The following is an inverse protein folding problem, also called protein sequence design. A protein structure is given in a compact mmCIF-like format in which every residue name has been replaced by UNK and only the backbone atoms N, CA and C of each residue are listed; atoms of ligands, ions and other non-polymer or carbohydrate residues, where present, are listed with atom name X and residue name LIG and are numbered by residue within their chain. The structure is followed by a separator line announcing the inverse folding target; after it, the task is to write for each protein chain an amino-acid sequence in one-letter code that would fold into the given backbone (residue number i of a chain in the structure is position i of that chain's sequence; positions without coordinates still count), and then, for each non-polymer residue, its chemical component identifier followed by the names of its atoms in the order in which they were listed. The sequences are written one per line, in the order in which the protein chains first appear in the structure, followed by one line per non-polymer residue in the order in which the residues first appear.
data_IF_849684275204
#
_entry.id   IF_849684275204
#
_cell.length_a   1.000
_cell.length_b   1.000
_cell.length_c   1.000
_cell.angle_alpha   90.00
_cell.angle_beta   90.00
_cell.angle_gamma   90.00
#
_symmetry.space_group_name_H-M   'P 1'
#
loop_
_entity.id
_entity.type
_entity.pdbx_description
1 polymer ?
#
# COMPACT_ATOMS: atom_id res chain seq x y z
N UNK A 1 -16.78 8.97 13.55
CA UNK A 1 -16.70 7.81 13.99
C UNK A 1 -15.80 7.22 15.11
N UNK A 2 -15.71 5.72 15.19
CA UNK A 2 -14.19 5.38 15.79
C UNK A 2 -13.30 5.37 14.67
N UNK A 3 -12.21 5.82 14.50
CA UNK A 3 -11.37 4.60 13.64
C UNK A 3 -11.79 3.19 13.62
N UNK A 4 -11.17 2.86 12.59
CA UNK A 4 -11.92 0.98 11.94
C UNK A 4 -10.23 0.98 12.62
N UNK A 5 -10.81 -0.74 13.61
CA UNK A 5 -9.85 -1.26 13.82
C UNK A 5 -9.51 -2.62 12.74
N UNK A 6 -10.64 -3.12 11.77
CA UNK A 6 -10.76 -4.70 11.06
C UNK A 6 -10.93 -3.53 9.16
N UNK A 7 -10.68 -4.44 8.70
CA UNK A 7 -10.86 -4.21 7.29
C UNK A 7 -10.75 -5.75 6.81
N UNK A 8 -11.71 -5.89 5.35
CA UNK A 8 -12.22 -6.44 4.69
C UNK A 8 -11.54 -5.83 3.18
N UNK A 9 -10.79 -6.45 2.28
CA UNK A 9 -10.32 -6.50 1.01
C UNK A 9 -10.44 -7.23 -0.11
N UNK A 10 -10.79 -6.57 -1.50
CA UNK A 10 -10.68 -7.12 -2.56
C UNK A 10 -9.99 -6.32 -3.30
N UNK A 11 -8.64 -7.36 -3.79
CA UNK A 11 -7.31 -6.78 -4.60
C UNK A 11 -7.26 -7.72 -6.23
N UNK A 12 -7.70 -7.08 -7.22
CA UNK A 12 -8.17 -7.31 -8.54
C UNK A 12 -7.18 -6.51 -9.65
N UNK A 13 -7.20 -6.72 -10.93
CA UNK A 13 -6.74 -6.82 -12.12
C UNK A 13 -5.42 -7.53 -12.40
N UNK A 14 -4.67 -7.18 -13.74
CA UNK A 14 -3.53 -8.08 -13.92
C UNK A 14 -2.26 -7.80 -14.08
N UNK A 15 -1.53 -8.46 -14.02
CA UNK A 15 0.21 -7.97 -14.34
C UNK A 15 0.24 -8.50 -15.88
N UNK A 16 0.94 -7.95 -16.80
CA UNK A 16 1.01 -8.21 -18.00
C UNK A 16 -0.05 -9.36 -19.10
N UNK A 17 -1.08 -8.86 -18.49
CA UNK A 17 -2.46 -9.00 -19.20
C UNK A 17 -2.91 -10.49 -18.68
N UNK A 18 -2.36 -10.86 -17.36
CA UNK A 18 -2.70 -12.03 -16.56
C UNK A 18 -3.41 -11.57 -15.41
N UNK A 19 -4.74 -11.51 -15.72
CA UNK A 19 -5.61 -11.41 -14.60
C UNK A 19 -5.47 -12.40 -13.57
N UNK A 20 -5.96 -11.70 -12.35
CA UNK A 20 -5.72 -12.13 -10.81
C UNK A 20 -7.13 -11.64 -10.26
N UNK A 21 -7.48 -12.30 -8.85
CA UNK A 21 -8.46 -12.02 -8.18
C UNK A 21 -8.14 -12.46 -6.70
N UNK A 22 -8.09 -12.11 -5.47
CA UNK A 22 -8.28 -11.88 -4.56
C UNK A 22 -8.91 -11.12 -3.12
N UNK A 23 -9.47 -12.32 -2.72
CA UNK A 23 -10.01 -11.55 -1.16
C UNK A 23 -9.91 -11.98 -0.15
N UNK A 24 -10.02 -11.19 0.96
CA UNK A 24 -9.39 -11.64 2.63
C UNK A 24 -9.65 -10.02 2.98
N UNK A 25 -8.95 -10.16 3.71
CA UNK A 25 -8.99 -8.35 4.79
C UNK A 25 -7.85 -8.78 6.05
N UNK A 26 -7.96 -8.16 7.28
CA UNK A 26 -7.93 -8.21 8.42
C UNK A 26 -7.55 -6.90 9.52
N UNK A 27 -6.85 -7.09 10.17
CA UNK A 27 -6.72 -6.03 11.36
C UNK A 27 -5.56 -5.19 11.21
N UNK A 28 -5.73 -3.89 12.43
CA UNK A 28 -4.68 -2.85 12.31
C UNK A 28 -4.98 -2.25 13.53
N UNK A 29 -4.07 -1.50 14.17
CA UNK A 29 -3.78 -0.81 14.96
C UNK A 29 -3.71 0.59 14.86
N UNK A 30 -4.63 1.38 14.94
CA UNK A 30 -4.61 2.88 14.49
C UNK A 30 -3.69 4.02 15.59
N UNK A 31 -3.23 3.52 16.66
CA UNK A 31 -2.72 4.12 17.54
C UNK A 31 -0.90 4.03 17.54
N UNK A 32 -0.52 2.80 16.75
CA UNK A 32 0.64 2.15 16.50
C UNK A 32 1.16 1.90 15.48
N UNK A 33 0.09 2.57 14.25
CA UNK A 33 0.93 1.72 12.80
C UNK A 33 0.58 0.32 12.30
N UNK A 34 0.57 -0.55 13.25
CA UNK A 34 0.47 -2.01 12.74
C UNK A 34 -0.87 -2.41 12.14
N UNK A 35 -0.55 -3.12 10.68
CA UNK A 35 -1.30 -3.79 9.93
C UNK A 35 -1.04 -5.10 9.70
N UNK A 36 -2.21 -5.76 9.92
CA UNK A 36 -2.24 -7.15 9.22
C UNK A 36 -2.86 -7.65 8.31
N UNK A 37 -2.53 -8.52 7.43
CA UNK A 37 -3.86 -8.54 6.11
C UNK A 37 -3.65 -9.93 5.48
N UNK A 38 -4.55 -10.89 5.40
CA UNK A 38 -4.37 -11.78 4.43
C UNK A 38 -5.27 -11.77 3.42
N UNK A 39 -4.92 -12.88 1.89
CA UNK A 39 -5.93 -12.83 1.19
C UNK A 39 -5.71 -13.79 0.14
N UNK A 40 -6.94 -14.50 -0.05
CA UNK A 40 -6.81 -15.55 -0.96
C UNK A 40 -7.35 -15.48 -2.26
N UNK A 41 -6.58 -16.20 -3.10
CA UNK A 41 -6.94 -15.97 -4.25
C UNK A 41 -8.15 -16.86 -4.89
N UNK A 42 -9.52 -16.13 -5.62
CA UNK A 42 -10.65 -16.21 -6.13
C UNK A 42 -10.53 -17.60 -7.42
N UNK A 43 -9.38 -17.24 -7.90
CA UNK A 43 -9.12 -18.20 -9.01
C UNK A 43 -8.40 -19.70 -9.17
N UNK A 44 -7.56 -19.78 -7.96
CA UNK A 44 -7.05 -21.05 -8.03
C UNK A 44 -5.80 -20.45 -7.82
N UNK A 45 -4.62 -20.79 -8.15
CA UNK A 45 -3.05 -20.40 -8.22
C UNK A 45 -2.94 -19.01 -9.33
N UNK A 46 -2.45 -18.28 -8.53
CA UNK A 46 -2.19 -16.71 -9.17
C UNK A 46 -1.17 -16.96 -10.46
N UNK A 47 -1.29 -16.60 -11.60
CA UNK A 47 -0.69 -16.59 -12.66
C UNK A 47 0.94 -16.33 -12.51
N UNK A 48 1.16 -17.01 -13.58
CA UNK A 48 3.12 -16.97 -14.10
C UNK A 48 3.37 -15.28 -13.71
N UNK A 49 3.52 -14.80 -12.03
CA UNK A 49 4.11 -13.36 -11.76
C UNK A 49 4.17 -13.73 -10.31
N UNK A 50 5.16 -13.19 -9.39
CA UNK A 50 5.47 -13.21 -8.35
C UNK A 50 4.57 -12.22 -7.26
N UNK A 51 3.90 -13.30 -6.18
CA UNK A 51 2.66 -12.83 -5.26
C UNK A 51 3.24 -11.51 -4.45
N UNK A 52 5.11 -11.45 -4.73
CA UNK A 52 5.57 -9.82 -3.49
C UNK A 52 5.38 -8.80 -4.75
N UNK A 53 4.94 -8.62 -5.86
CA UNK A 53 4.20 -7.68 -6.21
C UNK A 53 3.12 -7.25 -6.53
N UNK A 54 2.49 -7.79 -5.42
CA UNK A 54 0.98 -7.61 -4.96
C UNK A 54 0.99 -7.40 -3.38
N UNK A 55 1.82 -7.79 -2.73
CA UNK A 55 1.83 -8.37 -1.20
C UNK A 55 2.15 -6.62 -0.64
N UNK A 56 2.48 -5.62 -1.04
CA UNK A 56 2.64 -4.43 -0.64
C UNK A 56 1.15 -3.60 -0.49
N UNK A 57 0.63 -3.45 -1.25
CA UNK A 57 -0.93 -3.28 -1.21
C UNK A 57 -1.57 -4.02 -0.51
N UNK A 58 -1.68 -5.34 0.53
CA UNK A 58 -2.53 -4.88 0.98
C UNK A 58 -2.03 -4.42 2.39
N UNK A 59 -1.08 -3.67 2.51
CA UNK A 59 -0.99 -2.67 3.56
C UNK A 59 -0.58 -1.59 3.42
N UNK A 60 0.30 -1.07 2.17
CA UNK A 60 -0.03 0.52 2.07
C UNK A 60 -1.50 1.06 1.24
N UNK A 61 -1.95 -0.10 1.18
CA UNK A 61 -3.27 0.81 1.02
C UNK A 61 -4.60 0.71 2.16
N UNK A 62 -3.84 0.93 3.51
CA UNK A 62 -4.40 0.89 4.69
C UNK A 62 -3.62 1.76 5.40
N UNK A 63 -3.55 3.23 5.00
CA UNK A 63 -3.25 4.14 5.61
C UNK A 63 -4.25 5.01 6.77
N UNK A 64 -5.17 4.58 6.82
CA UNK A 64 -5.85 4.81 8.04
C UNK A 64 -5.53 4.29 9.32
N UNK A 65 -4.47 3.06 9.20
CA UNK A 65 -3.99 2.78 10.14
C UNK A 65 -2.75 3.42 11.09
N UNK A 66 -2.33 4.36 9.97
CA UNK A 66 -1.11 5.07 10.42
C UNK A 66 -1.33 6.63 11.49
N UNK A 67 -1.23 6.83 12.29
CA UNK A 67 -0.94 8.08 13.46
C UNK A 67 0.21 8.75 12.73
N UNK A 68 0.02 10.31 13.15
CA UNK A 68 0.92 11.09 13.20
C UNK A 68 1.28 11.21 14.53
N UNK A 69 3.16 12.03 14.67
CA UNK A 69 3.28 12.56 15.98
C UNK A 69 2.39 13.53 15.94
N UNK A 70 1.83 13.16 17.71
CA UNK A 70 0.93 14.24 18.17
C UNK A 70 -0.43 14.65 17.92
N UNK A 71 -0.79 12.82 17.23
CA UNK A 71 -2.18 13.33 16.64
C UNK A 71 -2.78 12.01 15.71
N UNK A 72 -3.99 12.55 15.15
CA UNK A 72 -4.34 11.54 13.89
C UNK A 72 -3.82 11.83 12.82
N UNK A 73 -3.22 11.10 11.61
CA UNK A 73 -3.33 11.64 10.80
C UNK A 73 -4.10 11.74 10.21
N UNK A 74 -4.22 12.38 8.41
CA UNK A 74 -5.10 13.39 8.02
C UNK A 74 -5.39 11.97 7.05
N UNK A 75 -5.29 10.92 6.85
CA UNK A 75 -6.10 9.66 6.85
C UNK A 75 -6.78 9.46 7.58
N UNK A 76 -6.86 9.26 8.92
CA UNK A 76 -7.68 9.44 10.14
C UNK A 76 -8.69 10.24 9.86
N UNK A 77 -8.42 11.57 10.19
CA UNK A 77 -9.44 12.85 10.30
C UNK A 77 -10.06 12.49 8.92
N UNK A 78 -9.93 12.29 7.90
CA UNK A 78 -11.20 11.67 6.80
C UNK A 78 -12.25 11.03 7.43
N UNK A 79 -12.08 9.92 7.88
CA UNK A 79 -13.05 9.32 8.67
C UNK A 79 -13.98 10.25 9.36
N UNK A 80 -13.27 10.75 10.22
CA UNK A 80 -13.90 11.11 11.35
C UNK A 80 -15.05 12.37 11.26
N UNK A 81 -14.57 13.23 10.15
CA UNK A 81 -15.38 14.12 9.62
C UNK A 81 -16.14 13.64 8.33
N UNK A 82 -16.39 12.27 8.28
CA UNK A 82 -17.30 11.59 6.92
C UNK A 82 -16.83 11.95 5.87
N UNK A 83 -15.24 12.34 5.98
CA UNK A 83 -14.67 13.02 4.40
C UNK A 83 -14.45 11.18 3.88
N UNK A 84 -14.27 11.41 2.55
CA UNK A 84 -13.22 10.14 1.54
C UNK A 84 -12.01 10.93 1.16
N UNK A 85 -11.53 9.87 1.27
CA UNK A 85 -9.96 10.27 0.13
C UNK A 85 -9.96 8.45 -0.64
N UNK A 86 -9.10 9.02 -1.66
CA UNK A 86 -9.02 7.43 -2.60
C UNK A 86 -7.41 7.81 -2.83
N UNK A 87 -6.46 7.19 -3.62
CA UNK A 87 -5.23 6.80 -3.59
C UNK A 87 -5.05 6.33 -4.81
N UNK A 88 -4.35 6.74 -5.81
CA UNK A 88 -3.46 6.53 -7.06
C UNK A 88 -2.16 6.55 -6.55
N UNK A 89 -1.46 5.05 -6.88
CA UNK A 89 -0.42 4.92 -6.83
C UNK A 89 0.50 4.39 -8.30
N UNK A 90 1.41 4.99 -8.91
CA UNK A 90 2.33 4.49 -9.83
C UNK A 90 3.47 4.32 -9.30
N UNK A 91 3.87 3.03 -9.94
CA UNK A 91 5.16 2.41 -9.60
C UNK A 91 6.26 2.21 -10.62
N UNK A 92 7.32 2.99 -10.72
CA UNK A 92 7.76 2.77 -12.38
C UNK A 92 9.10 1.67 -12.13
N UNK A 93 9.56 0.41 -12.43
CA UNK A 93 10.16 -0.44 -11.81
C UNK A 93 12.08 0.01 -13.15
N UNK A 94 12.91 -0.40 -12.13
CA UNK A 94 14.24 0.28 -13.25
C UNK A 94 14.58 -0.34 -14.42
N UNK A 95 13.33 -1.77 -14.63
CA UNK A 95 13.68 -2.51 -16.58
C UNK A 95 12.42 -1.66 -17.30
N UNK A 96 11.85 -0.52 -16.69
CA UNK A 96 10.66 0.11 -18.01
C UNK A 96 9.25 -0.56 -17.46
N UNK A 97 9.26 -1.26 -16.57
CA UNK A 97 8.33 -1.94 -16.65
C UNK A 97 7.25 -0.71 -15.64
N UNK A 98 5.84 -1.19 -15.44
CA UNK A 98 5.00 0.26 -14.86
C UNK A 98 4.18 -1.05 -14.35
N UNK A 99 3.79 -0.63 -13.13
CA UNK A 99 2.45 -0.96 -12.44
C UNK A 99 1.94 0.52 -11.70
N UNK A 100 0.15 0.22 -11.84
CA UNK A 100 -0.70 1.65 -11.19
C UNK A 100 -2.00 0.69 -10.31
N UNK A 101 -2.13 1.47 -9.21
CA UNK A 101 -3.08 0.72 -8.37
C UNK A 101 -4.20 1.27 -7.91
N UNK A 102 -5.25 1.56 -8.20
CA UNK A 102 -6.22 2.40 -7.57
C UNK A 102 -7.19 2.09 -6.25
N UNK A 103 -6.87 2.29 -5.37
CA UNK A 103 -7.85 2.19 -3.85
C UNK A 103 -8.73 3.03 -3.49
N UNK A 104 -9.76 2.68 -3.69
CA UNK A 104 -11.12 2.76 -2.82
C UNK A 104 -11.52 2.40 -1.64
N UNK A 105 -12.28 3.26 -0.65
CA UNK A 105 -12.64 2.60 0.42
C UNK A 105 -13.80 2.64 0.85
N UNK A 106 -14.76 1.90 1.00
CA UNK A 106 -16.23 2.49 2.20
C UNK A 106 -16.18 1.84 3.65
N UNK A 107 -16.50 2.37 4.44
CA UNK A 107 -16.72 2.38 5.82
C UNK A 107 -18.13 1.92 6.24
N UNK A 108 -17.99 0.77 6.86
CA UNK A 108 -19.45 0.29 7.64
C UNK A 108 -19.41 -0.29 8.96
N UNK A 109 -19.88 0.90 9.57
CA UNK A 109 -19.45 0.29 11.12
C UNK A 109 -17.94 1.22 11.53
N UNK A 110 -17.15 0.30 12.07
CA UNK A 110 -16.14 -0.06 12.29
C UNK A 110 -15.00 -0.59 11.92
N UNK A 111 -15.29 -0.73 10.45
CA UNK A 111 -14.44 -1.79 9.58
C UNK A 111 -14.16 -1.08 8.28
N UNK A 112 -13.07 -0.98 7.29
CA UNK A 112 -12.69 -0.53 6.25
C UNK A 112 -13.43 -1.48 5.09
N UNK A 113 -13.76 -1.13 3.97
CA UNK A 113 -13.81 -1.97 3.08
C UNK A 113 -12.86 -1.94 1.85
N UNK A 114 -12.03 -2.15 1.99
CA UNK A 114 -10.69 -1.92 0.40
C UNK A 114 -10.99 -2.40 -0.90
N UNK A 115 -11.53 -1.52 -2.12
CA UNK A 115 -11.84 -2.08 -3.43
C UNK A 115 -10.40 -1.60 -4.31
N UNK A 116 -9.51 -2.67 -4.55
CA UNK A 116 -7.63 -2.52 -4.50
C UNK A 116 -7.54 -2.57 -6.13
N UNK A 117 -7.45 -2.13 -7.07
CA UNK A 117 -7.58 -2.71 -8.68
C UNK A 117 -5.81 -2.26 -9.45
N UNK A 118 -5.20 -2.99 -9.62
CA UNK A 118 -3.76 -3.13 -10.01
C UNK A 118 -4.07 -3.58 -11.24
N UNK A 119 -3.28 -2.49 -11.87
CA UNK A 119 -2.44 -3.09 -13.43
C UNK A 119 -1.08 -2.83 -13.71
N UNK A 120 -0.44 -3.86 -13.95
CA UNK A 120 1.06 -3.63 -14.37
C UNK A 120 1.21 -4.22 -16.15
N UNK A 121 2.35 -3.82 -16.54
CA UNK A 121 2.67 -3.97 -17.70
C UNK A 121 4.10 -3.65 -17.94
N UNK A 122 4.77 -4.17 -18.85
CA UNK A 122 6.31 -4.08 -19.72
C UNK A 122 7.16 -4.90 -18.59
N UNK A 123 6.80 -5.72 -17.87
CA UNK A 123 7.80 -7.06 -16.44
C UNK A 123 7.85 -7.41 -17.99
N UNK A 124 9.16 -7.79 -18.03
CA UNK A 124 9.85 -8.85 -18.88
C UNK A 124 9.96 -9.98 -18.59
N UNK A 125 9.79 -10.87 -19.84
CA UNK A 125 9.34 -12.50 -19.30
C UNK A 125 10.51 -13.18 -18.42
N UNK A 126 12.22 -12.73 -18.53
CA UNK A 126 12.74 -12.79 -17.62
C UNK A 126 12.82 -12.26 -16.66
N UNK A 127 12.10 -11.43 -16.18
CA UNK A 127 12.43 -10.03 -14.88
C UNK A 127 12.17 -11.09 -13.52
N UNK A 128 12.48 -10.32 -12.93
CA UNK A 128 11.95 -11.19 -11.29
C UNK A 128 10.67 -11.47 -10.84
N UNK A 129 9.82 -10.34 -11.14
CA UNK A 129 8.35 -10.75 -11.30
C UNK A 129 7.90 -11.60 -11.90
N UNK A 130 8.23 -11.96 -13.09
CA UNK A 130 7.56 -13.15 -14.32
C UNK A 130 7.82 -14.22 -13.89
N UNK A 131 9.29 -14.24 -13.49
CA UNK A 131 10.15 -15.88 -13.06
C UNK A 131 9.73 -15.55 -11.72
N UNK A 132 9.03 -15.27 -10.75
CA UNK A 132 8.99 -15.36 -9.35
C UNK A 132 9.77 -15.75 -8.45
N UNK A 133 10.83 -14.89 -8.54
CA UNK A 133 12.22 -14.52 -8.24
C UNK A 133 12.47 -13.22 -7.15
N UNK A 134 11.30 -12.61 -6.77
CA UNK A 134 11.06 -11.71 -5.59
C UNK A 134 11.33 -12.37 -4.28
N UNK A 135 11.97 -12.10 -3.52
CA UNK A 135 11.88 -12.60 -1.90
C UNK A 135 11.71 -11.80 -0.98
N UNK A 136 11.38 -10.10 -0.89
CA UNK A 136 11.17 -9.53 0.11
C UNK A 136 11.52 -8.22 -0.29
N UNK A 137 10.60 -6.85 0.53
CA UNK A 137 10.50 -5.68 -0.03
C UNK A 137 11.77 -4.94 1.29
N UNK A 138 12.35 -4.37 0.81
CA UNK A 138 13.58 -3.39 1.94
C UNK A 138 12.78 -2.86 2.56
N UNK A 139 13.09 -2.37 3.91
CA UNK A 139 12.82 -0.87 4.86
C UNK A 139 12.54 0.15 4.13
N UNK A 140 11.51 0.53 3.93
CA UNK A 140 11.55 1.99 3.32
C UNK A 140 10.87 3.75 4.45
N UNK A 141 11.19 4.29 3.57
CA UNK A 141 10.96 5.72 3.98
C UNK A 141 9.90 6.28 2.36
N UNK A 142 8.57 6.85 3.36
CA UNK A 142 8.19 7.23 2.45
C UNK A 142 8.42 9.35 2.92
N UNK A 143 8.09 9.73 1.76
CA UNK A 143 8.30 11.44 1.86
C UNK A 143 6.69 11.84 1.56
N UNK A 144 5.68 12.49 2.39
CA UNK A 144 4.82 13.20 2.09
C UNK A 144 4.92 13.93 2.35
N UNK A 145 4.17 14.96 1.47
CA UNK A 145 4.02 16.28 1.31
C UNK A 145 2.66 16.87 0.80
N UNK A 146 2.19 18.20 1.74
CA UNK A 146 0.88 18.77 1.56
C UNK A 146 1.15 18.95 -0.32
N UNK A 147 0.15 19.29 -1.47
CA UNK A 147 0.46 20.07 -2.85
C UNK A 147 -0.44 20.62 -2.74
N UNK A 148 -2.32 20.33 -2.24
CA UNK A 148 -2.75 21.49 -2.08
C UNK A 148 -3.70 21.60 -0.87
N UNK A 149 -4.63 22.39 -0.54
CA UNK A 149 -5.66 21.88 0.77
C UNK A 149 -6.66 20.54 0.43
N UNK A 150 -6.34 20.05 -0.80
CA UNK A 150 -7.07 18.81 -0.99
C UNK A 150 -6.23 17.51 -1.16
N UNK A 151 -4.67 17.71 -1.22
CA UNK A 151 -4.70 16.42 -2.01
C UNK A 151 -2.72 16.42 -1.38
N UNK A 152 -2.58 15.08 -1.05
CA UNK A 152 -1.26 14.66 -0.53
C UNK A 152 -0.73 13.48 -1.21
N UNK A 153 0.78 14.12 -1.18
CA UNK A 153 1.87 13.07 -2.29
C UNK A 153 2.82 12.30 -1.94
N UNK A 154 2.54 11.55 -1.69
CA UNK A 154 3.78 9.84 -1.08
C UNK A 154 4.52 9.62 -2.02
N UNK A 155 6.42 10.02 -1.74
CA UNK A 155 7.52 9.61 -2.87
C UNK A 155 7.97 8.91 -2.30
N UNK A 156 8.23 7.58 -2.39
CA UNK A 156 9.28 6.07 -1.78
C UNK A 156 10.02 5.39 -3.02
N UNK A 157 11.42 5.41 -2.59
CA UNK A 157 12.66 4.46 -3.31
C UNK A 157 12.00 3.05 -2.46
N UNK A 158 11.73 2.17 -3.63
CA UNK A 158 11.03 0.54 -3.54
C UNK A 158 12.67 -0.58 -3.80
N UNK A 159 12.74 -0.89 -2.96
CA UNK A 159 13.78 -2.37 -3.00
C UNK A 159 13.28 -3.54 -3.27
N UNK A 160 13.23 -4.01 -4.10
CA UNK A 160 12.46 -5.73 -3.83
C UNK A 160 13.96 -6.25 -3.45
N UNK A 161 14.47 -7.34 -2.92
CA UNK A 161 15.50 -8.26 -3.14
C UNK A 161 15.19 -9.58 -3.47
N UNK A 162 15.74 -10.32 -4.62
CA UNK A 162 15.71 -11.18 -5.01
C UNK A 162 16.40 -12.70 -4.36
N UNK A 163 15.31 -13.68 -4.64
CA UNK A 163 15.76 -15.18 -4.23
C UNK A 163 17.73 -15.14 -4.47
N UNK A 164 18.19 -14.58 -5.37
CA UNK A 164 19.18 -14.52 -5.89
C UNK A 164 20.15 -13.96 -4.88
N UNK A 165 19.50 -13.03 -3.70
CA UNK A 165 20.47 -12.04 -4.11
C UNK A 165 20.59 -10.63 -3.99
N UNK A 166 20.09 -10.39 -5.46
CA UNK A 166 19.82 -9.03 -6.31
C UNK A 166 18.88 -8.25 -5.69
N UNK A 167 18.94 -7.00 -6.03
CA UNK A 167 17.98 -6.20 -5.91
C UNK A 167 16.80 -5.70 -6.99
N UNK A 168 15.88 -5.43 -6.64
CA UNK A 168 14.92 -4.97 -7.99
C UNK A 168 14.06 -3.64 -7.89
N UNK A 169 14.58 -2.72 -8.12
CA UNK A 169 13.92 -1.52 -7.38
C UNK A 169 13.05 -0.49 -8.57
N UNK A 170 12.34 0.17 -7.81
CA UNK A 170 10.85 0.91 -8.17
C UNK A 170 11.05 2.35 -7.61
N UNK A 171 10.74 3.20 -8.34
CA UNK A 171 10.15 4.32 -7.92
C UNK A 171 8.63 4.71 -7.76
N UNK A 172 8.29 5.29 -6.38
CA UNK A 172 6.87 4.93 -6.31
C UNK A 172 6.51 6.31 -5.95
N UNK A 173 4.62 6.79 -6.60
CA UNK A 173 4.44 8.19 -6.24
C UNK A 173 3.08 7.41 -5.75
N UNK A 174 2.49 7.86 -4.91
CA UNK A 174 1.32 7.94 -4.07
C UNK A 174 0.74 8.99 -4.04
N UNK A 175 -0.99 9.46 -5.20
CA UNK A 175 -1.63 10.86 -4.94
C UNK A 175 -2.73 10.39 -3.94
N UNK A 176 -2.60 10.75 -3.14
CA UNK A 176 -3.88 10.91 -1.46
C UNK A 176 -5.01 12.08 -2.26
N UNK A 177 -6.06 12.06 -2.67
CA UNK A 177 -7.41 13.14 -2.97
C UNK A 177 -8.00 12.83 -1.86
N UNK A 178 -8.49 14.26 -1.19
CA UNK A 178 -9.15 13.96 -0.16
C UNK A 178 -10.48 14.36 -0.62
N UNK A 179 -11.80 14.52 -0.10
CA UNK A 179 -12.98 15.30 -0.27
C UNK A 179 -13.22 16.71 0.21
N UNK A 180 -12.48 16.58 1.39
CA UNK A 180 -12.67 17.69 2.33
C UNK A 180 -11.51 18.22 2.57
N UNK A 181 -10.52 19.27 2.94
CA UNK A 181 -9.77 20.14 3.40
C UNK A 181 -8.64 19.08 4.01
N UNK A 182 -7.73 18.96 3.71
CA UNK A 182 -6.92 18.44 4.74
C UNK A 182 -6.75 18.50 5.94
N UNK A 183 -6.68 17.83 7.15
CA UNK A 183 -5.96 18.20 8.19
C UNK A 183 -5.06 17.34 9.02
N UNK A 184 -4.74 18.15 10.01
CA UNK A 184 -3.46 17.23 10.66
C UNK A 184 -2.20 17.29 9.82
N UNK A 185 -1.79 18.53 9.36
CA UNK A 185 -0.48 18.63 8.33
C UNK A 185 0.19 19.87 9.20
N UNK A 186 -0.99 20.72 9.38
CA UNK A 186 -0.40 22.04 9.76
C UNK A 186 0.95 21.99 10.29
N UNK A 187 2.16 22.57 9.59
CA UNK A 187 3.51 22.99 10.48
C UNK A 187 4.54 21.53 10.21
N UNK A 188 3.71 20.52 10.23
CA UNK A 188 4.86 19.16 10.11
C UNK A 188 5.13 18.33 8.75
N UNK A 189 5.33 19.63 7.79
CA UNK A 189 5.19 18.97 6.43
C UNK A 189 6.33 19.15 5.89
N UNK A 190 7.58 18.06 5.53
CA UNK A 190 7.24 17.29 5.20
C UNK A 190 6.80 16.29 6.29
N UNK A 191 5.81 14.94 5.94
CA UNK A 191 6.21 13.85 7.11
C UNK A 191 6.46 12.70 6.36
N UNK A 192 7.90 12.27 7.50
CA UNK A 192 8.28 10.98 6.64
C UNK A 192 7.72 9.62 7.64
N UNK A 193 7.63 8.84 6.52
CA UNK A 193 6.70 7.43 7.67
C UNK A 193 7.81 6.27 6.89
N UNK A 194 8.30 5.82 7.84
CA UNK A 194 9.01 4.59 8.15
C UNK A 194 7.94 2.89 8.13
N UNK A 195 8.11 2.34 6.70
CA UNK A 195 7.70 1.43 6.98
C UNK A 195 8.73 -0.16 6.91
N UNK A 196 8.60 -1.26 7.47
CA UNK A 196 8.63 -2.67 7.35
C UNK A 196 7.89 -3.41 6.99
N UNK A 197 8.07 -4.04 6.16
CA UNK A 197 6.78 -5.41 5.73
C UNK A 197 7.37 -6.76 5.70
N UNK A 198 6.60 -7.54 6.59
CA UNK A 198 7.24 -9.48 6.97
C UNK A 198 5.63 -9.89 5.74
N UNK A 199 6.06 -10.61 4.62
CA UNK A 199 5.48 -11.16 3.81
C UNK A 199 5.76 -12.88 3.85
N UNK A 200 4.97 -13.38 3.69
CA UNK A 200 4.49 -15.11 3.44
C UNK A 200 3.42 -14.78 2.00
N UNK A 201 4.05 -15.73 1.35
CA UNK A 201 3.90 -15.72 0.13
C UNK A 201 3.04 -16.99 -0.66
N UNK A 202 2.26 -17.44 -0.84
CA UNK A 202 2.26 -18.83 -2.12
C UNK A 202 1.75 -18.75 -3.42
N UNK A 203 1.53 -19.42 -4.29
CA UNK A 203 0.33 -19.75 -5.37
C UNK A 203 -1.24 -18.86 -4.93
N UNK A 204 -1.48 -19.21 -3.56
CA UNK A 204 -3.03 -19.02 -3.65
C UNK A 204 -3.22 -18.01 -2.18
N UNK A 205 -2.57 -18.07 -1.67
CA UNK A 205 -2.09 -16.96 -0.27
C UNK A 205 -1.47 -15.99 -0.56
N UNK A 206 -1.65 -14.89 0.39
CA UNK A 206 -0.47 -13.90 0.17
C UNK A 206 -1.44 -13.22 2.19
N UNK A 207 0.00 -13.37 2.88
CA UNK A 207 -0.21 -12.93 4.10
C UNK A 207 0.50 -11.23 4.03
N UNK A 208 0.55 -10.37 4.85
CA UNK A 208 1.48 -9.08 4.95
C UNK A 208 1.06 -8.89 6.65
N UNK A 209 2.38 -9.02 7.50
CA UNK A 209 2.60 -7.74 8.77
C UNK A 209 3.21 -6.55 8.24
N UNK A 210 2.63 -5.36 8.50
CA UNK A 210 3.00 -4.12 8.38
C UNK A 210 3.55 -3.14 9.30
N UNK A 211 4.43 -2.73 10.44
CA UNK A 211 4.72 -1.91 10.88
C UNK A 211 4.88 -0.09 9.92
N UNK A 212 4.39 1.17 10.57
CA UNK A 212 4.64 2.15 9.99
C UNK A 212 5.02 3.15 11.42
N UNK A 213 5.78 4.07 10.92
CA UNK A 213 6.22 4.95 11.98
C UNK A 213 6.47 6.34 11.16
N UNK A 214 5.71 7.03 11.52
CA UNK A 214 5.50 8.35 11.06
C UNK A 214 6.69 9.80 11.68
N UNK A 215 7.49 10.18 11.45
CA UNK A 215 8.02 11.24 11.89
C UNK A 215 8.77 12.59 11.33
N UNK A 216 8.68 13.54 11.69
CA UNK A 216 9.14 15.17 11.10
C UNK A 216 10.86 15.17 11.25
N UNK A 217 11.56 14.72 11.69
CA UNK A 217 12.90 14.70 12.38
C UNK A 217 13.53 13.96 12.45
N UNK A 218 14.94 13.29 12.92
CA UNK A 218 15.27 12.42 12.95
C UNK A 218 15.65 12.34 14.84
N UNK A 219 14.88 11.67 15.32
CA UNK A 219 15.18 11.28 16.91
C UNK A 219 16.44 10.45 16.96
#
# INVERSE_FOLDING_TARGET
MSIPTSHDLHIHGSINGLEFDMVGGGSGNPKDGSVESRVTSTKGDLPAFSPHIVAPHLGFGFYQYLPFPGGPSPYQAAIDVGGKYNEHRTIQFEDGAVLTANYRYTYKGDKIKGDFHLVGSGFPASGPVMTNSLASLDRTVAKITCVDEHSLVDNIDWTYRTSSGGSYRAMVQTNCTFQKPVRGVQGNMPMFVFRQLEVKATKTEISLQEKQKAFTEVQ
#
